data_IF_610572774726
#
_entry.id   IF_610572774726
#
_cell.length_a   1.000
_cell.length_b   1.000
_cell.length_c   1.000
_cell.angle_alpha   90.00
_cell.angle_beta   90.00
_cell.angle_gamma   90.00
#
_symmetry.space_group_name_H-M   'P 1'
#
loop_
_entity.id
_entity.type
_entity.pdbx_description
1 polymer ?
#
# COMPACT_ATOMS: atom_id res chain seq x y z
N UNK A 1 -24.73 9.73 -5.50
CA UNK A 1 -23.84 9.62 -6.41
C UNK A 1 -23.46 8.09 -6.10
N UNK A 2 -22.60 7.13 -6.98
CA UNK A 2 -22.02 6.53 -6.56
C UNK A 2 -20.95 6.41 -8.29
N UNK A 3 -19.78 6.79 -7.41
CA UNK A 3 -18.45 6.83 -7.97
C UNK A 3 -17.46 5.67 -7.28
N UNK A 4 -17.11 5.04 -8.18
CA UNK A 4 -16.02 4.09 -7.94
C UNK A 4 -14.25 4.68 -8.62
N UNK A 5 -13.34 5.05 -8.16
CA UNK A 5 -12.35 5.27 -8.69
C UNK A 5 -11.25 4.35 -8.64
N UNK A 6 -10.05 3.90 -9.21
CA UNK A 6 -9.00 2.96 -8.96
C UNK A 6 -7.56 3.69 -8.26
N UNK A 7 -7.25 3.62 -7.28
CA UNK A 7 -6.13 4.68 -6.24
C UNK A 7 -4.72 3.10 -6.55
N UNK A 8 -4.04 4.04 -6.54
CA UNK A 8 -2.07 3.35 -6.12
C UNK A 8 -1.56 4.89 -6.06
N UNK A 9 -1.21 4.36 -4.79
CA UNK A 9 0.10 6.21 -4.17
C UNK A 9 -0.47 6.84 -3.52
N UNK A 10 0.56 7.49 -3.56
CA UNK A 10 -0.24 8.83 -2.65
C UNK A 10 -0.63 10.12 -3.27
N UNK A 11 -0.68 10.35 -4.80
CA UNK A 11 -1.14 10.78 -5.45
C UNK A 11 -2.51 10.33 -6.03
N UNK A 12 -2.71 9.20 -6.01
CA UNK A 12 -4.24 8.35 -5.80
C UNK A 12 -4.65 8.97 -4.23
N UNK A 13 -4.56 8.62 -3.44
CA UNK A 13 -4.99 9.67 -2.55
C UNK A 13 -5.54 10.77 -1.94
N UNK A 14 -3.96 11.56 -2.62
CA UNK A 14 -4.42 12.77 -2.76
C UNK A 14 -5.70 13.55 -4.17
N UNK A 15 -5.60 13.06 -4.84
CA UNK A 15 -6.71 13.09 -5.68
C UNK A 15 -8.21 12.86 -5.12
N UNK A 16 -8.14 11.60 -4.69
CA UNK A 16 -8.93 11.01 -3.68
C UNK A 16 -9.91 12.20 -2.83
N UNK A 17 -9.02 13.19 -1.42
CA UNK A 17 -9.24 14.24 -1.09
C UNK A 17 -9.90 14.92 -1.74
N UNK A 18 -9.21 15.71 -2.43
CA UNK A 18 -10.24 16.72 -3.59
C UNK A 18 -11.43 15.96 -4.12
N UNK A 19 -11.46 14.98 -4.68
CA UNK A 19 -12.85 14.60 -4.84
C UNK A 19 -13.67 14.80 -3.80
N UNK A 20 -13.59 14.38 -2.88
CA UNK A 20 -14.71 13.96 -1.17
C UNK A 20 -14.51 15.66 -1.38
N UNK A 21 -13.57 16.76 -1.59
CA UNK A 21 -14.27 18.04 -1.19
C UNK A 21 -14.77 19.00 -1.46
N UNK A 22 -14.98 18.29 -3.21
CA UNK A 22 -15.73 18.71 -4.23
C UNK A 22 -17.12 18.13 -3.98
N UNK A 23 -17.36 16.81 -3.91
CA UNK A 23 -18.29 16.36 -3.51
C UNK A 23 -19.25 17.14 -1.96
N UNK A 24 -18.41 17.80 -1.09
CA UNK A 24 -19.10 18.34 -0.32
C UNK A 24 -18.95 19.73 -0.55
N UNK A 25 -18.45 20.32 -1.39
CA UNK A 25 -18.77 21.50 -1.98
C UNK A 25 -19.96 21.25 -2.63
N UNK A 26 -20.35 20.67 -3.76
CA UNK A 26 -21.58 20.31 -4.37
C UNK A 26 -22.78 20.26 -3.47
N UNK A 27 -22.35 19.43 -2.60
CA UNK A 27 -23.80 19.05 -1.78
C UNK A 27 -24.34 20.60 -0.64
N UNK A 28 -23.11 21.14 -0.51
CA UNK A 28 -23.57 22.24 -0.05
C UNK A 28 -24.05 23.38 -0.95
N UNK A 29 -23.95 23.66 -1.77
CA UNK A 29 -24.62 24.58 -2.87
C UNK A 29 -26.09 23.67 -3.60
N UNK A 30 -26.28 23.06 -3.15
CA UNK A 30 -27.73 22.10 -3.85
C UNK A 30 -28.64 22.65 -3.62
N UNK A 31 -29.71 22.92 -4.00
CA UNK A 31 -31.40 23.49 -3.31
C UNK A 31 -31.33 22.52 -2.63
N UNK A 32 -31.99 23.32 -1.48
CA UNK A 32 -31.84 22.89 0.25
C UNK A 32 -30.84 22.05 1.09
N UNK A 33 -30.21 23.00 1.10
CA UNK A 33 -28.81 22.74 1.55
C UNK A 33 -28.90 22.16 3.46
N UNK A 34 -29.63 21.44 3.49
CA UNK A 34 -30.17 20.26 4.55
C UNK A 34 -29.21 19.30 3.83
N UNK A 35 -28.63 18.39 5.01
CA UNK A 35 -27.89 17.13 4.38
C UNK A 35 -28.92 15.94 4.02
N UNK A 36 -30.32 16.46 3.79
CA UNK A 36 -31.50 15.40 4.11
C UNK A 36 -31.67 13.86 2.96
N UNK A 37 -30.82 14.85 1.78
CA UNK A 37 -30.40 13.54 0.51
C UNK A 37 -29.61 12.41 1.43
N UNK A 38 -29.51 11.21 0.16
CA UNK A 38 -28.13 10.34 0.05
C UNK A 38 -27.23 10.59 0.18
N UNK A 39 -26.52 9.99 0.75
CA UNK A 39 -25.01 10.58 0.90
C UNK A 39 -23.93 9.90 -0.72
N UNK A 40 -23.64 10.86 -1.11
CA UNK A 40 -22.78 10.26 -2.30
C UNK A 40 -21.66 8.95 -2.00
N UNK A 41 -21.93 8.06 -2.34
CA UNK A 41 -21.23 6.79 -2.66
C UNK A 41 -20.04 6.72 -3.26
N UNK A 42 -19.01 6.68 -2.34
CA UNK A 42 -17.47 6.60 -3.12
C UNK A 42 -16.58 5.38 -3.14
N UNK A 43 -16.68 4.46 -4.29
CA UNK A 43 -15.75 3.32 -3.72
C UNK A 43 -14.57 3.45 -4.31
N UNK A 44 -13.27 3.06 -3.58
CA UNK A 44 -12.04 3.03 -4.18
C UNK A 44 -11.77 1.82 -4.11
N UNK A 45 -11.18 1.24 -5.34
CA UNK A 45 -9.99 0.04 -5.78
C UNK A 45 -8.56 0.20 -5.79
N UNK A 46 -7.77 -0.28 -4.39
CA UNK A 46 -6.57 0.30 -3.89
C UNK A 46 -5.77 -0.84 -4.23
N UNK A 47 -5.21 -0.30 -5.26
CA UNK A 47 -3.81 -1.15 -5.91
C UNK A 47 -3.19 -1.87 -4.68
N UNK A 48 -2.39 -3.32 -4.69
CA UNK A 48 -2.16 -4.52 -3.96
C UNK A 48 -0.81 -4.92 -4.64
N UNK A 49 -0.78 -4.64 -5.74
CA UNK A 49 0.69 -4.97 -6.08
C UNK A 49 2.42 -4.35 -5.76
N UNK A 50 1.76 -3.34 -4.67
CA UNK A 50 2.56 -2.84 -4.28
C UNK A 50 2.98 -3.24 -2.60
N UNK A 51 2.33 -3.88 -2.33
CA UNK A 51 2.32 -4.92 -1.25
C UNK A 51 3.28 -5.76 -0.73
N UNK A 52 4.01 -5.61 0.14
CA UNK A 52 5.21 -6.52 0.44
C UNK A 52 5.29 -7.13 1.42
N UNK A 53 5.94 -8.05 1.90
CA UNK A 53 5.97 -9.18 3.45
C UNK A 53 7.42 -7.77 3.79
N UNK A 54 7.65 -7.44 5.18
CA UNK A 54 9.00 -7.29 5.38
C UNK A 54 9.03 -7.22 7.06
N UNK A 55 10.14 -8.16 7.64
CA UNK A 55 9.97 -8.34 9.22
C UNK A 55 8.63 -9.24 9.34
N UNK A 56 8.31 -9.74 8.36
CA UNK A 56 7.48 -11.34 8.71
C UNK A 56 6.22 -10.18 8.92
N UNK A 57 5.86 -9.04 8.67
CA UNK A 57 5.05 -8.28 8.55
C UNK A 57 4.30 -7.96 7.33
N UNK A 58 3.16 -7.99 6.95
CA UNK A 58 2.55 -7.34 5.67
C UNK A 58 2.02 -6.20 5.31
N UNK A 59 3.00 -5.08 4.42
CA UNK A 59 2.56 -4.12 4.34
C UNK A 59 1.51 -3.53 2.80
N UNK A 60 1.06 -3.12 2.78
CA UNK A 60 0.01 -2.59 1.83
C UNK A 60 -0.19 -1.29 1.59
N UNK A 61 1.42 -0.70 0.85
CA UNK A 61 1.31 1.20 1.16
C UNK A 61 0.32 1.84 0.39
N UNK A 62 -0.31 1.54 -0.63
CA UNK A 62 -1.72 2.46 -1.35
C UNK A 62 -2.58 2.17 -0.63
N UNK A 63 -3.35 0.96 -0.05
CA UNK A 63 -4.38 0.93 1.14
C UNK A 63 -3.71 1.63 2.21
N UNK A 64 -3.14 1.67 2.77
CA UNK A 64 -2.43 3.03 3.60
C UNK A 64 -2.76 3.86 3.58
N UNK A 65 -1.53 4.41 2.24
CA UNK A 65 -2.54 5.51 1.99
C UNK A 65 -3.37 6.43 1.54
N UNK A 66 -4.16 5.56 1.39
CA UNK A 66 -5.51 6.05 1.03
C UNK A 66 -5.79 6.17 2.72
N UNK A 67 -6.38 5.50 3.02
CA UNK A 67 -6.89 5.01 4.64
C UNK A 67 -6.52 5.70 5.36
N UNK A 68 -5.12 6.37 5.61
CA UNK A 68 -4.46 7.58 6.43
C UNK A 68 -4.85 9.11 5.98
N UNK A 69 -4.77 9.01 4.38
CA UNK A 69 -5.13 10.23 4.20
C UNK A 69 -6.59 10.89 4.32
N UNK A 70 -6.92 9.54 4.08
CA UNK A 70 -8.30 10.31 4.04
C UNK A 70 -9.12 9.97 5.34
N UNK A 71 -8.41 9.51 6.36
CA UNK A 71 -8.40 9.16 7.78
C UNK A 71 -8.10 10.25 9.00
N UNK A 72 -7.35 11.51 7.94
CA UNK A 72 -6.47 12.31 8.81
C UNK A 72 -5.24 12.00 9.86
N UNK A 73 -4.41 10.97 9.29
CA UNK A 73 -3.73 10.32 9.70
C UNK A 73 -2.04 10.41 9.09
N UNK A 74 -2.24 10.77 7.77
CA UNK A 74 -0.91 11.39 6.95
C UNK A 74 0.24 12.25 7.42
N UNK A 75 1.46 11.80 7.25
CA UNK A 75 2.63 12.72 7.36
C UNK A 75 2.75 14.04 6.19
N UNK A 76 1.65 15.06 6.16
CA UNK A 76 1.32 15.67 4.98
C UNK A 76 2.79 16.86 4.38
N UNK A 77 3.81 16.59 5.46
CA UNK A 77 5.66 16.85 5.37
C UNK A 77 6.29 16.27 4.87
N UNK A 78 6.01 15.24 5.35
CA UNK A 78 6.96 14.24 4.76
C UNK A 78 6.42 13.69 3.50
N UNK A 79 5.30 13.31 3.53
CA UNK A 79 4.60 13.09 2.07
C UNK A 79 4.53 11.71 2.14
N UNK A 80 4.70 10.82 2.89
CA UNK A 80 4.39 9.34 3.72
C UNK A 80 4.60 9.54 4.36
N UNK A 81 3.73 8.19 5.00
CA UNK A 81 3.67 7.65 6.74
C UNK A 81 2.64 8.14 7.21
N UNK A 82 2.72 8.34 8.46
CA UNK A 82 1.48 8.58 9.51
C UNK A 82 2.68 9.98 10.41
N UNK A 83 1.47 11.14 10.80
CA UNK A 83 1.81 11.95 11.48
C UNK A 83 2.57 11.54 12.83
N UNK A 84 3.49 11.94 13.85
CA UNK A 84 4.22 12.07 14.58
C UNK A 84 4.69 10.67 14.80
N UNK A 85 5.54 9.90 13.64
CA UNK A 85 5.99 8.82 13.69
C UNK A 85 7.24 8.90 14.67
N UNK A 86 7.39 7.90 15.45
CA UNK A 86 8.76 7.27 15.68
C UNK A 86 9.54 5.83 15.49
N UNK A 87 10.84 5.48 14.94
CA UNK A 87 11.75 4.54 14.63
C UNK A 87 12.37 3.88 15.46
N UNK A 88 11.98 3.92 16.67
CA UNK A 88 12.27 2.76 17.38
C UNK A 88 12.67 1.53 17.35
N UNK A 89 11.82 1.09 16.81
CA UNK A 89 12.13 -0.44 16.36
C UNK A 89 12.65 -0.55 15.37
N UNK A 90 12.70 0.07 14.04
CA UNK A 90 13.81 -0.30 13.10
C UNK A 90 15.09 0.42 13.52
N UNK A 91 15.92 1.31 14.09
CA UNK A 91 16.51 1.49 15.23
C UNK A 91 17.70 -0.20 15.87
N UNK A 92 16.49 -0.46 16.18
CA UNK A 92 16.30 -2.09 17.04
C UNK A 92 16.86 -3.28 15.66
N UNK A 93 15.57 -3.26 14.82
CA UNK A 93 16.25 -4.32 13.88
C UNK A 93 17.73 -3.96 13.06
N UNK A 94 17.92 -3.30 12.95
CA UNK A 94 19.19 -2.36 12.77
C UNK A 94 20.29 -2.95 13.26
N UNK A 95 20.12 -2.59 14.31
CA UNK A 95 21.07 -3.24 15.89
C UNK A 95 21.55 -4.44 15.49
N UNK A 96 20.12 -5.40 15.08
CA UNK A 96 20.26 -6.79 15.10
C UNK A 96 20.49 -7.38 14.10
N UNK A 97 21.04 -5.89 12.87
CA UNK A 97 21.11 -6.80 12.04
C UNK A 97 20.35 -7.50 10.67
N UNK A 98 19.13 -7.07 11.18
CA UNK A 98 18.07 -7.70 10.42
C UNK A 98 17.24 -7.18 9.32
N UNK A 99 18.04 -7.41 7.93
CA UNK A 99 17.36 -6.88 6.97
C UNK A 99 16.01 -6.83 6.41
N UNK A 100 15.44 -6.00 5.40
CA UNK A 100 16.46 -4.60 5.21
C UNK A 100 15.88 -3.37 5.58
N UNK A 101 17.14 -2.62 6.09
CA UNK A 101 17.58 -1.31 6.56
C UNK A 101 17.18 -0.42 6.04
N UNK A 102 16.86 -0.48 4.31
CA UNK A 102 16.72 0.65 3.65
C UNK A 102 14.82 1.01 3.93
N UNK A 103 14.25 0.02 4.45
CA UNK A 103 12.84 0.47 4.24
C UNK A 103 12.27 0.57 5.86
N UNK A 104 12.20 1.90 6.39
CA UNK A 104 12.22 1.93 8.00
C UNK A 104 10.60 2.29 8.19
N UNK A 105 9.92 1.04 8.25
CA UNK A 105 8.62 1.15 9.23
C UNK A 105 8.51 1.90 10.54
N UNK A 106 7.17 2.94 10.89
CA UNK A 106 7.44 3.77 11.55
C UNK A 106 6.57 3.35 12.63
N UNK A 107 6.93 3.50 14.26
CA UNK A 107 6.50 2.31 15.43
C UNK A 107 4.62 2.30 15.40
N UNK A 108 4.13 4.04 15.02
CA UNK A 108 2.70 3.52 15.15
C UNK A 108 2.38 2.75 13.86
N UNK A 109 2.98 3.05 12.77
CA UNK A 109 2.45 2.00 11.53
C UNK A 109 2.38 0.89 11.63
N UNK A 110 3.82 0.70 12.30
CA UNK A 110 3.72 -1.01 13.20
C UNK A 110 2.56 -1.80 13.44
N UNK A 111 2.10 -1.02 14.31
CA UNK A 111 0.52 -1.75 14.64
C UNK A 111 -0.35 -1.84 13.36
N UNK A 112 -0.50 -1.20 12.69
CA UNK A 112 -1.15 -1.39 11.32
C UNK A 112 -0.52 -3.33 10.68
N UNK A 113 0.48 -3.36 10.51
CA UNK A 113 0.97 -4.07 10.00
C UNK A 113 1.06 -5.37 11.09
N UNK A 114 1.33 -5.47 11.98
CA UNK A 114 1.13 -6.13 13.24
C UNK A 114 -0.52 -6.44 12.74
N UNK A 115 -1.45 -5.55 13.00
CA UNK A 115 -2.75 -5.74 12.94
C UNK A 115 -3.17 -6.77 12.13
N UNK A 116 -2.59 -6.31 10.67
CA UNK A 116 -3.24 -6.93 9.09
C UNK A 116 -2.28 -8.61 9.39
N UNK A 117 -1.18 -8.42 9.46
CA UNK A 117 -0.41 -9.79 9.24
C UNK A 117 -1.12 -10.85 10.45
N UNK A 118 -1.59 -10.72 11.66
CA UNK A 118 -2.34 -11.29 12.44
C UNK A 118 -3.52 -11.96 11.70
N UNK A 119 -4.50 -10.73 11.55
CA UNK A 119 -5.93 -10.97 10.64
C UNK A 119 -5.50 -12.27 9.38
N UNK A 120 -4.49 -11.99 8.67
CA UNK A 120 -4.47 -12.52 7.80
C UNK A 120 -4.00 -14.38 7.46
N UNK A 121 -3.36 -14.23 8.81
CA UNK A 121 -2.81 -15.00 9.24
C UNK A 121 -3.83 -15.98 9.94
N UNK A 122 -4.65 -15.39 10.26
CA UNK A 122 -6.43 -16.61 11.09
C UNK A 122 -7.06 -16.73 9.87
N UNK A 123 -6.86 -15.74 8.69
CA UNK A 123 -7.53 -16.49 7.40
C UNK A 123 -8.37 -15.33 7.45
N UNK A 124 -8.30 -14.60 7.38
CA UNK A 124 -9.47 -13.36 6.70
C UNK A 124 -8.84 -13.11 5.15
N UNK A 125 -9.20 -12.10 4.59
CA UNK A 125 -9.19 -11.79 3.70
C UNK A 125 -8.72 -10.46 3.34
N UNK A 126 -7.60 -10.31 2.39
CA UNK A 126 -7.66 -8.34 2.71
C UNK A 126 -8.89 -7.48 2.77
N UNK A 127 -9.60 -7.91 1.68
CA UNK A 127 -10.86 -6.95 1.97
C UNK A 127 -11.37 -7.13 3.42
N UNK A 128 -11.70 -7.76 4.34
CA UNK A 128 -12.08 -7.61 5.69
C UNK A 128 -11.07 -7.19 6.71
N UNK A 129 -9.90 -7.52 6.35
CA UNK A 129 -8.81 -6.90 7.20
C UNK A 129 -8.43 -5.24 6.97
N UNK A 130 -9.02 -4.99 5.75
CA UNK A 130 -9.03 -3.59 5.26
C UNK A 130 -10.20 -3.14 6.01
N UNK A 131 -11.38 -3.46 5.84
CA UNK A 131 -12.85 -2.84 6.35
C UNK A 131 -12.49 -2.78 7.98
N UNK A 132 -11.72 -3.89 8.93
CA UNK A 132 -11.20 -3.50 10.07
C UNK A 132 -10.66 -2.94 10.32
N UNK A 133 -9.56 -2.10 9.59
CA UNK A 133 -8.63 -1.40 10.02
C UNK A 133 -9.44 0.58 10.01
N UNK A 134 -10.40 -0.03 8.45
CA UNK A 134 -10.95 1.45 7.86
C UNK A 134 -12.37 1.58 9.24
N UNK A 135 -12.36 0.83 10.44
CA UNK A 135 -13.42 1.53 11.05
C UNK A 135 -12.97 2.07 12.46
N UNK A 136 -11.47 2.28 12.15
CA UNK A 136 -10.90 3.42 13.04
C UNK A 136 -10.55 4.91 12.36
N UNK A 137 -10.02 4.41 10.80
CA UNK A 137 -9.62 5.61 10.06
C UNK A 137 -10.99 6.30 9.68
N UNK A 138 -12.29 5.85 9.38
CA UNK A 138 -13.40 6.41 9.02
C UNK A 138 -12.91 7.17 7.81
N UNK A 139 -12.41 6.78 6.61
CA UNK A 139 -11.82 7.45 5.85
C UNK A 139 -13.04 8.49 4.45
N UNK A 140 -13.90 8.13 5.14
CA UNK A 140 -15.36 8.46 4.19
C UNK A 140 -15.47 7.79 2.81
N UNK A 141 -15.21 6.68 2.71
CA UNK A 141 -15.10 5.75 1.41
C UNK A 141 -15.46 4.47 1.43
N UNK A 142 -15.80 3.31 0.94
CA UNK A 142 -15.72 2.19 0.62
C UNK A 142 -14.30 1.66 0.15
N UNK A 143 -13.24 1.62 1.17
CA UNK A 143 -12.26 1.09 0.46
C UNK A 143 -11.40 -0.59 0.11
N UNK A 144 -11.98 -0.51 -1.23
CA UNK A 144 -11.55 -2.39 -1.32
C UNK A 144 -10.17 -2.74 -2.33
N UNK A 145 -9.36 -3.99 -1.51
CA UNK A 145 -7.97 -3.78 -2.14
C UNK A 145 -8.62 -4.58 -3.81
N UNK A 146 -8.16 -4.08 -4.41
CA UNK A 146 -8.48 -4.55 -6.21
C UNK A 146 -8.48 -6.28 -6.09
N UNK A 147 -7.31 -6.96 -5.04
CA UNK A 147 -7.98 -8.20 -5.05
C UNK A 147 -7.48 -9.05 -3.51
N UNK A 148 -8.17 -9.98 -3.19
CA UNK A 148 -7.59 -10.73 -2.10
C UNK A 148 -6.32 -11.72 -1.85
N UNK A 149 -5.81 -12.10 -3.19
CA UNK A 149 -4.36 -12.75 -3.94
C UNK A 149 -3.60 -12.05 -3.83
N UNK A 150 -2.39 -12.80 -3.50
CA UNK A 150 -1.29 -11.96 -3.54
C UNK A 150 -0.80 -11.88 -4.72
N UNK A 151 -0.51 -10.70 -5.32
CA UNK A 151 -0.28 -9.98 -6.46
C UNK A 151 0.88 -8.99 -5.76
N UNK A 152 2.23 -9.13 -6.75
CA UNK A 152 3.42 -8.26 -6.44
C UNK A 152 4.13 -8.24 -7.79
N UNK A 153 4.17 -6.76 -7.91
CA UNK A 153 4.87 -6.00 -8.68
C UNK A 153 7.09 -6.45 -8.73
N UNK A 154 7.47 -6.83 -9.88
CA UNK A 154 8.50 -7.01 -10.11
C UNK A 154 9.62 -6.07 -10.59
N UNK A 155 10.45 -5.71 -10.78
CA UNK A 155 11.36 -5.30 -12.01
C UNK A 155 12.35 -6.21 -11.92
N UNK A 156 12.19 -6.37 -13.35
CA UNK A 156 13.88 -7.49 -13.62
C UNK A 156 14.78 -6.48 -14.07
N UNK A 157 15.75 -7.33 -13.86
CA UNK A 157 17.03 -5.94 -13.93
C UNK A 157 18.36 -6.78 -14.04
N UNK A 158 19.45 -6.22 -14.50
CA UNK A 158 20.72 -7.11 -14.96
C UNK A 158 21.15 -7.15 -13.37
N UNK A 159 21.44 -8.31 -12.56
CA UNK A 159 22.37 -8.92 -11.37
C UNK A 159 23.33 -8.05 -11.37
N UNK A 160 24.14 -7.63 -12.30
CA UNK A 160 25.88 -7.72 -12.28
C UNK A 160 25.94 -6.46 -11.31
N UNK A 161 26.33 -6.47 -10.33
CA UNK A 161 26.78 -5.13 -9.25
C UNK A 161 25.79 -4.99 -8.11
N UNK A 162 24.59 -5.76 -8.36
CA UNK A 162 23.22 -5.27 -7.08
C UNK A 162 24.07 -6.51 -6.21
N UNK A 163 23.78 -5.70 -4.42
CA UNK A 163 23.98 -6.65 -3.62
C UNK A 163 22.81 -7.56 -3.40
N UNK A 164 23.25 -8.44 -2.66
CA UNK A 164 22.39 -9.80 -2.60
C UNK A 164 21.65 -9.50 -1.04
N UNK A 165 22.60 -9.01 0.07
CA UNK A 165 22.10 -8.64 0.99
C UNK A 165 21.05 -7.47 1.02
N UNK A 166 20.04 -7.91 1.86
CA UNK A 166 19.31 -6.61 2.12
C UNK A 166 18.00 -7.02 1.23
N UNK A 167 18.09 -8.14 0.27
CA UNK A 167 16.82 -7.27 -0.86
C UNK A 167 15.49 -8.67 -0.16
N UNK A 168 14.91 -7.49 -0.74
CA UNK A 168 13.25 -8.18 -0.44
C UNK A 168 13.11 -9.56 -1.41
N UNK A 169 12.71 -10.80 -0.17
CA UNK A 169 12.64 -12.03 -0.62
C UNK A 169 11.11 -11.78 -0.96
N UNK A 170 10.53 -12.54 -2.09
CA UNK A 170 9.21 -12.99 -2.51
C UNK A 170 9.33 -14.50 -2.93
N UNK A 171 8.42 -15.43 -2.54
CA UNK A 171 8.11 -16.33 -3.15
C UNK A 171 7.55 -16.44 -4.84
N UNK A 172 6.81 -15.12 -4.66
CA UNK A 172 6.29 -15.11 -6.06
C UNK A 172 7.02 -14.59 -7.35
N UNK A 173 8.52 -14.29 -6.64
CA UNK A 173 9.65 -13.84 -7.57
C UNK A 173 10.34 -15.11 -8.35
N UNK A 174 9.76 -16.24 -8.09
CA UNK A 174 10.23 -17.29 -8.71
C UNK A 174 10.01 -17.58 -9.90
N UNK A 175 11.08 -17.66 -10.66
CA UNK A 175 11.31 -18.22 -11.75
C UNK A 175 10.54 -16.59 -13.10
N UNK A 176 10.45 -15.47 -12.36
CA UNK A 176 10.55 -14.21 -12.99
C UNK A 176 11.93 -13.84 -13.96
N UNK A 177 12.96 -14.14 -13.44
CA UNK A 177 14.13 -13.91 -14.01
C UNK A 177 15.05 -14.77 -14.10
N UNK A 178 15.59 -14.91 -15.58
CA UNK A 178 16.59 -15.97 -16.15
C UNK A 178 17.59 -15.58 -15.69
N UNK A 179 18.96 -16.52 -16.60
CA UNK A 179 20.35 -16.29 -16.00
C UNK A 179 20.68 -14.97 -15.88
N UNK A 180 21.44 -14.30 -15.06
CA UNK A 180 22.30 -13.04 -15.20
C UNK A 180 21.24 -12.45 -14.65
N UNK A 181 19.87 -12.48 -14.47
CA UNK A 181 19.25 -11.37 -14.15
C UNK A 181 18.77 -11.72 -12.38
N UNK A 182 17.82 -10.71 -12.03
CA UNK A 182 17.17 -10.37 -10.54
C UNK A 182 15.96 -10.00 -11.16
N UNK A 183 15.10 -10.19 -9.81
CA UNK A 183 13.70 -9.77 -10.14
C UNK A 183 13.79 -9.51 -8.84
N UNK A 184 13.59 -7.98 -8.51
CA UNK A 184 13.41 -6.93 -7.24
C UNK A 184 12.44 -6.84 -6.96
N UNK A 185 11.92 -6.69 -6.44
CA UNK A 185 10.09 -6.42 -5.55
C UNK A 185 10.05 -5.02 -5.97
N UNK A 186 9.05 -4.23 -6.32
CA UNK A 186 8.83 -2.74 -7.03
C UNK A 186 9.30 -1.73 -5.93
N UNK A 187 8.74 -1.52 -4.30
CA UNK A 187 9.31 -1.23 -3.02
C UNK A 187 11.15 -1.71 -2.80
N UNK A 188 11.58 -2.75 -3.62
CA UNK A 188 13.05 -2.45 -3.64
C UNK A 188 13.79 -1.80 -4.78
N UNK A 189 13.04 -1.65 -5.85
CA UNK A 189 13.99 -1.19 -6.53
C UNK A 189 13.63 0.45 -6.67
N UNK A 190 12.46 1.18 -6.46
CA UNK A 190 12.15 2.38 -6.22
C UNK A 190 12.67 2.79 -4.38
N UNK A 191 12.90 2.44 -3.71
CA UNK A 191 13.50 2.80 -2.49
C UNK A 191 14.44 2.78 -2.41
N UNK A 192 15.40 1.47 -2.29
CA UNK A 192 16.38 1.46 -2.01
C UNK A 192 17.49 1.79 -3.20
N UNK A 193 16.72 1.47 -4.67
CA UNK A 193 18.04 1.68 -5.84
C UNK A 193 17.58 2.93 -6.46
N UNK A 194 16.64 3.37 -5.79
CA UNK A 194 16.11 5.07 -6.57
C UNK A 194 15.65 4.43 -7.99
N UNK A 195 15.28 3.64 -8.46
CA UNK A 195 15.09 3.28 -9.81
C UNK A 195 16.06 3.42 -10.82
N UNK A 196 17.39 3.71 -10.25
CA UNK A 196 18.63 3.11 -10.75
C UNK A 196 19.41 2.27 -12.23
N UNK A 197 18.83 1.00 -11.47
CA UNK A 197 18.86 -0.39 -12.52
C UNK A 197 18.07 0.05 -13.62
N UNK A 198 18.38 -0.07 -14.71
CA UNK A 198 17.58 -0.35 -15.72
C UNK A 198 16.77 -1.41 -16.08
N UNK A 199 15.52 -1.42 -15.94
CA UNK A 199 14.33 -1.90 -15.70
C UNK A 199 14.74 -2.87 -17.51
N UNK A 200 14.66 -3.75 -17.18
CA UNK A 200 14.12 -4.61 -18.56
C UNK A 200 13.04 -5.49 -18.63
N UNK A 201 12.20 -5.61 -17.43
CA UNK A 201 11.06 -5.77 -17.72
C UNK A 201 10.03 -5.73 -16.79
N UNK A 202 8.86 -4.68 -16.43
CA UNK A 202 8.03 -5.32 -14.97
C UNK A 202 7.15 -6.96 -15.89
N UNK A 203 7.47 -7.24 -14.03
CA UNK A 203 6.42 -8.51 -14.34
C UNK A 203 5.32 -8.43 -13.05
N UNK A 204 4.27 -8.49 -13.25
CA UNK A 204 3.19 -8.81 -12.27
C UNK A 204 2.66 -10.68 -11.94
N UNK A 205 3.82 -10.54 -10.67
CA UNK A 205 3.33 -12.01 -9.90
C UNK A 205 2.33 -12.45 -9.51
N UNK A 206 1.43 -13.65 -9.83
CA UNK A 206 0.88 -13.99 -8.90
C UNK A 206 -0.79 -13.24 -9.66
N UNK A 207 -0.86 -12.09 -10.60
CA UNK A 207 -1.59 -11.43 -11.19
C UNK A 207 -2.60 -12.48 -12.33
N UNK A 208 -1.98 -13.71 -13.17
CA UNK A 208 -2.78 -14.67 -13.82
C UNK A 208 -3.46 -15.30 -12.83
N UNK A 209 -3.10 -15.65 -11.79
CA UNK A 209 -4.10 -16.54 -10.70
C UNK A 209 -4.86 -16.02 -9.93
N UNK A 210 -4.71 -14.40 -9.69
CA UNK A 210 -5.67 -14.05 -8.53
C UNK A 210 -7.18 -13.20 -9.39
N UNK A 211 -7.97 -13.18 -8.58
CA UNK A 211 -8.86 -12.54 -8.71
C UNK A 211 -9.62 -11.32 -8.41
N UNK A 212 -10.46 -10.21 -9.25
CA UNK A 212 -10.64 -9.53 -8.57
C UNK A 212 -11.53 -9.72 -7.13
N UNK A 213 -11.54 -8.78 -6.06
CA UNK A 213 -11.54 -8.53 -4.92
C UNK A 213 -13.02 -8.52 -5.17
N UNK A 214 -13.83 -8.81 -3.46
CA UNK A 214 -14.99 -8.98 -3.27
C UNK A 214 -16.11 -7.85 -3.83
#
# INVERSE_FOLDING_TARGET
MRITALSGGVGGARFLRGLLDALAERRAAGPGGDATGPADEVVVIGNTADDVTLHGLRVCPDLDSVMYTLGGGADDERGWGRAGETFAVARELAAHGDPPEWFSLGDRDLATHVLRSRLLAEGAPLSAVTRRLCERWRPGVELLPMTDDRVETHVVVDAAGLPEEGSVRSPLADGLAGPGERALHFQEWWVRHHAAPAARRIAVAGARAARPGP
#
